data_IF_318960923085
#
_entry.id   IF_318960923085
#
_cell.length_a   1.000
_cell.length_b   1.000
_cell.length_c   1.000
_cell.angle_alpha   90.00
_cell.angle_beta   90.00
_cell.angle_gamma   90.00
#
_symmetry.space_group_name_H-M   'P 1'
#
loop_
_entity.id
_entity.type
_entity.pdbx_description
1 polymer ?
#
# COMPACT_ATOMS: atom_id res chain seq x y z
N UNK A 1 -1.29 14.68 -8.70
CA UNK A 1 -0.91 14.27 -9.17
C UNK A 1 0.09 13.87 -10.20
N UNK A 2 1.07 13.47 -10.30
CA UNK A 2 2.51 13.31 -11.28
C UNK A 2 2.66 11.79 -11.63
N UNK A 3 2.97 11.40 -12.81
CA UNK A 3 3.23 10.14 -13.06
C UNK A 3 4.20 9.72 -13.84
N UNK A 4 5.18 8.90 -14.32
CA UNK A 4 6.19 8.68 -15.27
C UNK A 4 6.76 7.81 -14.94
N UNK A 5 6.62 7.06 -16.46
CA UNK A 5 7.29 5.68 -17.05
C UNK A 5 8.60 5.66 -17.72
N UNK A 6 9.58 5.07 -17.70
CA UNK A 6 10.57 4.59 -18.42
C UNK A 6 10.74 3.31 -18.62
N UNK A 7 10.63 3.04 -19.78
CA UNK A 7 11.07 1.23 -20.23
C UNK A 7 11.89 1.41 -21.70
N UNK A 8 12.66 -0.19 -21.98
CA UNK A 8 13.29 -0.65 -23.30
C UNK A 8 13.88 -1.43 -22.78
N UNK A 9 14.30 -2.34 -23.88
CA UNK A 9 14.99 -3.89 -24.38
C UNK A 9 16.14 -3.46 -24.00
N UNK A 10 16.90 -4.96 -23.22
CA UNK A 10 17.99 -5.31 -23.25
C UNK A 10 18.30 -6.35 -24.08
N UNK A 11 18.79 -6.14 -25.24
CA UNK A 11 18.89 -7.44 -26.22
C UNK A 11 17.54 -8.12 -26.83
N UNK A 12 17.78 -8.94 -27.41
CA UNK A 12 16.51 -9.59 -27.87
C UNK A 12 15.42 -9.96 -26.95
N UNK A 13 16.19 -10.52 -25.96
CA UNK A 13 14.94 -10.97 -24.96
C UNK A 13 14.18 -10.88 -23.70
N UNK A 14 14.88 -9.36 -23.50
CA UNK A 14 14.07 -8.78 -22.42
C UNK A 14 13.89 -7.43 -22.44
N UNK A 15 13.13 -7.09 -21.89
CA UNK A 15 12.23 -5.73 -21.68
C UNK A 15 12.22 -5.87 -20.16
N UNK A 16 12.01 -4.35 -20.17
CA UNK A 16 12.06 -3.71 -18.54
C UNK A 16 11.05 -2.37 -18.68
N UNK A 17 10.33 -2.34 -17.64
CA UNK A 17 9.66 -0.65 -17.52
C UNK A 17 10.36 -0.43 -15.78
N UNK A 18 9.96 0.94 -15.73
CA UNK A 18 9.98 1.46 -14.32
C UNK A 18 9.54 2.85 -13.65
N UNK A 19 8.73 2.72 -13.07
CA UNK A 19 8.01 4.07 -12.94
C UNK A 19 7.85 4.87 -11.58
N UNK A 20 7.38 5.59 -11.59
CA UNK A 20 7.20 6.89 -10.46
C UNK A 20 5.95 7.09 -10.56
N UNK A 21 5.13 7.45 -9.59
CA UNK A 21 3.99 8.11 -9.44
C UNK A 21 3.36 8.53 -7.81
N UNK A 22 3.22 10.28 -7.80
CA UNK A 22 2.88 11.13 -6.81
C UNK A 22 1.74 11.67 -6.83
N UNK A 23 0.57 11.15 -5.71
CA UNK A 23 -0.26 11.62 -5.48
C UNK A 23 -0.21 12.54 -4.25
N UNK A 24 -0.41 13.78 -4.50
CA UNK A 24 -0.98 14.93 -2.99
C UNK A 24 -2.63 15.12 -3.43
N UNK A 25 -2.80 15.55 -2.02
CA UNK A 25 -4.29 15.63 -2.36
C UNK A 25 -4.38 16.18 -0.49
N UNK A 26 -5.78 17.29 -0.66
CA UNK A 26 -5.44 18.11 0.68
C UNK A 26 -6.80 17.66 1.26
N UNK A 27 -7.51 16.10 1.71
CA UNK A 27 -8.90 16.14 2.40
C UNK A 27 -9.51 17.52 3.64
N UNK A 28 -10.66 17.46 3.13
CA UNK A 28 -11.09 17.73 4.13
C UNK A 28 -12.36 17.51 5.10
N UNK A 29 -12.17 17.02 6.49
CA UNK A 29 -12.61 16.72 7.08
C UNK A 29 -13.82 15.02 6.05
N UNK A 30 -12.19 14.25 6.26
CA UNK A 30 -12.50 12.94 5.89
C UNK A 30 -12.71 12.09 7.19
N UNK A 31 -14.05 11.54 7.28
CA UNK A 31 -14.44 11.05 8.62
C UNK A 31 -13.69 9.41 8.14
N UNK A 32 -13.88 8.66 9.49
CA UNK A 32 -14.26 7.29 9.36
C UNK A 32 -14.86 7.16 10.61
N UNK A 33 -15.11 6.18 10.95
CA UNK A 33 -15.75 5.31 12.52
C UNK A 33 -14.95 3.90 12.71
N UNK A 34 -15.03 4.15 14.13
CA UNK A 34 -13.93 3.38 15.13
C UNK A 34 -14.73 3.05 16.32
N UNK A 35 -14.35 2.04 17.03
CA UNK A 35 -14.79 1.81 18.45
C UNK A 35 -13.97 2.34 19.06
N UNK A 36 -14.44 2.97 20.49
CA UNK A 36 -13.28 3.52 21.42
C UNK A 36 -13.02 2.77 22.79
N UNK A 37 -12.83 3.23 23.41
CA UNK A 37 -12.21 2.17 24.72
C UNK A 37 -13.27 2.38 25.69
N UNK A 38 -14.27 3.51 25.26
CA UNK A 38 -15.53 3.30 26.19
C UNK A 38 -16.94 1.83 25.62
N UNK A 39 -16.17 1.54 24.54
CA UNK A 39 -17.02 0.22 23.35
C UNK A 39 -18.17 1.13 22.33
N UNK A 40 -18.45 2.48 22.79
CA UNK A 40 -18.75 3.11 21.64
C UNK A 40 -18.61 3.21 20.38
N UNK A 41 -19.27 3.28 19.20
CA UNK A 41 -18.91 3.99 17.75
C UNK A 41 -18.82 5.41 17.50
N UNK A 42 -17.25 5.89 17.45
CA UNK A 42 -17.38 7.09 16.88
C UNK A 42 -16.88 7.60 16.43
N UNK A 43 -17.36 8.94 15.13
CA UNK A 43 -16.62 8.87 14.32
C UNK A 43 -15.77 10.28 13.93
N UNK A 44 -14.82 9.82 13.87
CA UNK A 44 -13.72 10.57 13.47
C UNK A 44 -13.43 11.57 12.45
N UNK A 45 -12.68 12.79 12.56
CA UNK A 45 -12.58 13.15 11.55
C UNK A 45 -10.99 13.72 10.78
N UNK A 46 -10.37 13.82 9.38
CA UNK A 46 -8.83 14.23 9.18
C UNK A 46 -9.32 15.29 8.22
N UNK A 47 -8.52 16.41 8.78
CA UNK A 47 -8.67 18.00 7.68
C UNK A 47 -6.88 17.26 7.80
N UNK A 48 -6.10 18.12 6.34
CA UNK A 48 -5.05 18.12 6.29
C UNK A 48 -4.30 17.65 4.80
N UNK A 49 -3.10 17.55 4.84
CA UNK A 49 -2.53 16.89 3.23
C UNK A 49 -1.73 15.61 3.83
N UNK A 50 -2.39 15.04 2.71
CA UNK A 50 -2.14 13.41 2.43
C UNK A 50 -0.94 13.19 1.00
N UNK A 51 -0.05 12.30 1.25
CA UNK A 51 0.68 12.61 -0.04
C UNK A 51 1.09 10.79 -0.20
N UNK A 52 1.19 10.27 -1.25
CA UNK A 52 1.44 9.15 -2.14
C UNK A 52 2.72 9.19 -2.81
N UNK A 53 3.44 8.14 -2.40
CA UNK A 53 4.72 8.10 -3.43
C UNK A 53 4.63 6.79 -3.98
N UNK A 54 4.63 6.50 -5.19
CA UNK A 54 4.59 4.81 -5.20
C UNK A 54 6.17 4.75 -6.39
N UNK A 55 7.21 4.29 -6.20
CA UNK A 55 7.91 3.53 -7.26
C UNK A 55 7.23 1.80 -7.51
N UNK A 56 7.17 1.51 -8.85
CA UNK A 56 7.11 0.44 -9.45
C UNK A 56 8.24 -0.09 -10.36
N UNK A 57 8.23 -1.52 -10.84
CA UNK A 57 8.81 -2.07 -11.67
C UNK A 57 8.45 -3.47 -12.70
N UNK A 58 8.73 -3.72 -13.71
CA UNK A 58 8.46 -4.94 -14.67
C UNK A 58 9.80 -4.86 -14.90
N UNK A 59 10.29 -6.38 -15.07
CA UNK A 59 11.54 -7.15 -16.04
C UNK A 59 10.30 -8.33 -16.80
N UNK A 60 10.35 -8.33 -18.04
CA UNK A 60 10.43 -9.32 -18.66
C UNK A 60 11.26 -9.95 -19.43
N UNK A 61 11.12 -11.47 -19.43
CA UNK A 61 12.36 -11.74 -20.08
C UNK A 61 11.51 -13.33 -20.97
N UNK A 62 11.80 -13.35 -22.42
CA UNK A 62 11.35 -14.49 -23.00
C UNK A 62 12.51 -15.39 -24.35
N UNK A 63 13.40 -16.05 -24.13
CA UNK A 63 14.11 -16.59 -25.27
C UNK A 63 13.82 -15.88 -26.64
N UNK A 64 14.77 -15.53 -27.54
CA UNK A 64 14.38 -15.29 -28.94
C UNK A 64 12.98 -14.49 -28.71
N UNK A 65 12.98 -13.57 -28.15
CA UNK A 65 11.31 -12.40 -27.57
C UNK A 65 10.48 -13.70 -27.97
N UNK A 66 10.51 -15.21 -27.49
CA UNK A 66 9.68 -15.42 -28.11
C UNK A 66 8.59 -16.60 -26.39
N UNK A 67 7.74 -15.52 -26.01
CA UNK A 67 7.23 -15.92 -24.61
C UNK A 67 5.88 -16.92 -24.61
N UNK A 68 5.69 -18.05 -25.84
CA UNK A 68 5.12 -18.80 -25.88
C UNK A 68 5.07 -20.06 -24.72
N UNK A 69 6.64 -20.47 -25.22
CA UNK A 69 7.14 -21.74 -24.00
C UNK A 69 7.34 -21.30 -23.01
N UNK A 70 8.62 -20.33 -22.91
CA UNK A 70 9.40 -20.01 -21.79
C UNK A 70 9.61 -18.90 -21.47
N UNK A 71 9.33 -17.96 -20.48
CA UNK A 71 9.44 -16.21 -20.17
C UNK A 71 9.15 -16.82 -18.91
N UNK A 72 9.89 -15.31 -18.11
CA UNK A 72 9.58 -15.12 -17.00
C UNK A 72 9.50 -13.47 -16.50
N UNK A 73 8.72 -13.32 -15.98
CA UNK A 73 8.33 -11.72 -15.51
C UNK A 73 8.21 -11.88 -13.67
N UNK A 74 8.73 -10.88 -13.69
CA UNK A 74 9.38 -9.95 -12.49
C UNK A 74 8.91 -8.46 -12.42
N UNK A 75 8.02 -8.55 -11.44
CA UNK A 75 7.26 -7.20 -10.92
C UNK A 75 7.44 -7.05 -9.79
N UNK A 76 7.33 -5.53 -8.84
CA UNK A 76 7.40 -4.86 -7.81
C UNK A 76 6.49 -3.34 -7.68
N UNK A 77 6.31 -3.36 -6.42
CA UNK A 77 5.68 -2.01 -5.95
C UNK A 77 6.29 -1.28 -5.08
N UNK A 78 6.78 -0.40 -4.56
CA UNK A 78 7.17 0.28 -3.43
C UNK A 78 6.19 1.56 -3.46
N UNK A 79 5.45 1.59 -1.64
CA UNK A 79 4.65 2.94 -1.88
C UNK A 79 4.83 3.39 -0.51
N UNK A 80 5.14 4.62 -0.52
CA UNK A 80 5.14 5.40 0.80
C UNK A 80 4.21 6.53 1.24
N UNK A 81 2.92 6.60 2.01
CA UNK A 81 2.41 7.33 2.31
C UNK A 81 2.64 8.20 3.48
N UNK A 82 2.07 9.20 3.14
CA UNK A 82 2.31 10.67 4.20
C UNK A 82 1.28 11.07 4.83
N UNK A 83 0.87 11.54 5.73
CA UNK A 83 0.13 12.49 6.25
C UNK A 83 0.11 13.33 7.87
N UNK A 84 -0.28 14.71 7.04
CA UNK A 84 -0.04 15.79 8.42
C UNK A 84 -1.27 16.70 8.23
N UNK A 85 -1.59 17.03 9.49
CA UNK A 85 -3.02 17.70 9.70
C UNK A 85 -3.24 17.93 10.87
N UNK A 86 -4.83 18.20 11.17
CA UNK A 86 -5.38 17.73 12.28
C UNK A 86 -6.64 16.38 12.24
N UNK A 87 -6.61 15.91 13.53
CA UNK A 87 -7.54 14.86 13.57
C UNK A 87 -8.83 15.25 14.60
N UNK A 88 -9.52 15.25 14.21
CA UNK A 88 -10.97 15.78 15.68
C UNK A 88 -11.26 14.14 15.75
N UNK A 89 -11.19 13.91 17.19
CA UNK A 89 -11.99 12.43 17.68
C UNK A 89 -13.19 12.71 18.06
N UNK A 90 -14.20 11.98 17.78
CA UNK A 90 -16.23 12.26 18.24
C UNK A 90 -16.65 13.56 17.62
N UNK A 91 -16.48 13.56 16.36
CA UNK A 91 -17.12 14.77 16.05
C UNK A 91 -18.66 14.84 16.70
N UNK A 92 -19.49 14.02 16.62
CA UNK A 92 -20.93 14.26 17.41
C UNK A 92 -21.04 13.88 18.55
N UNK A 93 -19.75 14.06 19.62
CA UNK A 93 -19.84 13.87 20.65
C UNK A 93 -20.69 12.88 21.42
N UNK A 94 -20.52 11.97 20.75
CA UNK A 94 -21.02 10.16 21.12
C UNK A 94 -20.34 9.82 22.41
N UNK A 95 -19.45 10.09 22.80
CA UNK A 95 -18.50 9.28 24.12
C UNK A 95 -18.06 10.39 25.02
N UNK A 96 -16.48 10.02 24.09
CA UNK A 96 -16.12 11.47 25.10
C UNK A 96 -15.65 12.81 24.77
N UNK A 97 -16.54 13.14 23.91
CA UNK A 97 -17.36 14.42 23.75
C UNK A 97 -15.94 14.67 22.62
N UNK A 98 -16.01 15.89 21.82
CA UNK A 98 -15.46 16.28 20.86
C UNK A 98 -14.19 16.75 20.88
N UNK A 99 -13.22 16.52 20.68
CA UNK A 99 -11.60 16.84 20.22
C UNK A 99 -10.67 16.66 19.26
N UNK A 100 -9.89 17.70 19.49
CA UNK A 100 -8.90 18.26 18.06
C UNK A 100 -7.48 18.38 18.39
N UNK A 101 -6.48 17.38 17.18
CA UNK A 101 -5.45 17.72 18.26
C UNK A 101 -4.28 17.45 16.76
N UNK A 102 -3.20 17.68 16.63
CA UNK A 102 -2.52 17.58 15.50
C UNK A 102 -2.49 15.91 15.43
N UNK A 103 -2.21 15.55 13.99
CA UNK A 103 -1.97 14.29 13.37
C UNK A 103 -0.75 13.93 12.67
N UNK A 104 0.26 12.80 12.65
CA UNK A 104 0.69 12.98 11.77
C UNK A 104 1.14 10.63 11.01
N UNK A 105 1.65 10.61 10.26
CA UNK A 105 1.37 9.55 10.21
C UNK A 105 2.38 9.38 8.56
N UNK A 106 3.09 8.27 8.87
CA UNK A 106 4.13 7.61 8.03
C UNK A 106 3.57 6.01 7.43
N UNK A 107 3.72 5.58 6.91
CA UNK A 107 2.95 4.26 6.44
C UNK A 107 3.91 3.84 5.44
N UNK A 108 4.43 2.25 4.80
CA UNK A 108 4.80 2.31 3.57
C UNK A 108 4.73 0.63 3.80
N UNK A 109 5.22 0.18 2.44
CA UNK A 109 4.37 -1.08 1.50
C UNK A 109 5.32 -2.13 0.25
N UNK A 110 5.18 -2.50 -0.23
CA UNK A 110 6.22 -3.09 -1.00
C UNK A 110 5.65 -4.40 -1.21
N UNK A 111 5.73 -4.94 -2.87
CA UNK A 111 5.56 -6.48 -3.03
C UNK A 111 6.66 -6.73 -4.07
N UNK A 112 7.19 -7.48 -4.01
CA UNK A 112 7.62 -8.12 -5.03
C UNK A 112 6.94 -9.71 -5.34
N UNK A 113 6.93 -10.14 -6.83
CA UNK A 113 6.23 -11.07 -7.62
C UNK A 113 7.19 -11.43 -8.79
N UNK A 114 7.16 -12.75 -8.64
CA UNK A 114 8.20 -13.93 -10.02
C UNK A 114 7.08 -14.58 -10.52
N UNK A 115 7.24 -14.69 -11.94
CA UNK A 115 6.17 -15.57 -12.16
C UNK A 115 7.20 -16.21 -13.44
N UNK A 116 7.35 -17.45 -13.72
CA UNK A 116 8.06 -18.45 -14.49
C UNK A 116 7.60 -19.31 -14.96
N UNK A 117 6.64 -19.04 -16.37
CA UNK A 117 6.40 -20.04 -17.33
C UNK A 117 7.75 -21.11 -18.14
N UNK A 118 7.75 -22.59 -17.35
CA UNK A 118 8.72 -23.43 -18.22
C UNK A 118 7.72 -24.24 -19.42
N UNK A 119 6.94 -24.21 -19.30
CA UNK A 119 5.94 -24.66 -20.37
C UNK A 119 5.03 -23.74 -20.94
N UNK A 120 4.67 -24.36 -22.21
CA UNK A 120 3.44 -23.48 -22.45
C UNK A 120 1.89 -23.50 -21.73
N UNK A 121 1.50 -25.06 -21.05
CA UNK A 121 0.78 -24.71 -19.97
C UNK A 121 1.01 -24.70 -18.81
N UNK A 122 2.09 -24.42 -18.18
CA UNK A 122 2.27 -24.50 -16.73
C UNK A 122 3.33 -23.28 -16.83
N UNK A 123 2.63 -22.52 -15.72
CA UNK A 123 3.04 -21.03 -14.83
C UNK A 123 3.23 -21.62 -13.33
N UNK A 124 4.47 -21.53 -12.55
CA UNK A 124 4.83 -21.40 -11.47
C UNK A 124 4.96 -19.74 -11.30
N UNK A 125 4.83 -19.40 -9.69
CA UNK A 125 4.96 -17.87 -9.17
C UNK A 125 5.13 -17.81 -8.03
N UNK A 126 5.73 -17.02 -7.23
CA UNK A 126 6.22 -16.58 -5.55
C UNK A 126 5.81 -15.26 -5.84
N UNK A 127 4.89 -14.86 -4.75
CA UNK A 127 5.14 -13.18 -4.51
C UNK A 127 5.52 -12.70 -2.73
N UNK A 128 6.18 -11.99 -2.87
CA UNK A 128 6.20 -11.71 -1.39
C UNK A 128 5.25 -9.92 -1.07
N UNK A 129 4.53 -9.70 0.12
CA UNK A 129 4.42 -8.78 0.35
C UNK A 129 4.74 -8.39 2.02
N UNK A 130 5.19 -7.13 2.07
CA UNK A 130 5.45 -6.53 3.29
C UNK A 130 4.71 -4.98 3.46
N UNK A 131 4.41 -4.84 4.50
CA UNK A 131 3.94 -3.89 4.92
C UNK A 131 4.67 -3.33 6.03
N UNK A 132 4.37 -1.49 6.16
CA UNK A 132 5.04 -1.59 7.43
C UNK A 132 4.00 -0.39 7.84
N UNK A 133 3.44 -0.44 9.02
CA UNK A 133 2.84 0.72 9.62
C UNK A 133 3.69 1.90 10.15
N UNK A 134 4.47 1.68 10.31
CA UNK A 134 5.69 2.97 10.47
C UNK A 134 5.00 3.90 12.13
N UNK A 135 4.71 5.26 11.83
CA UNK A 135 5.21 6.29 13.04
C UNK A 135 3.71 7.02 12.40
N UNK A 136 3.14 6.50 13.84
CA UNK A 136 1.73 7.54 13.83
C UNK A 136 1.96 8.46 15.24
N UNK A 137 2.03 9.87 15.16
CA UNK A 137 2.11 10.69 16.30
C UNK A 137 1.13 11.67 16.18
N UNK A 138 0.32 11.46 17.63
CA UNK A 138 -1.89 11.92 17.42
C UNK A 138 -1.52 12.92 18.85
N UNK A 139 -1.53 14.38 18.21
CA UNK A 139 -1.54 15.11 19.45
C UNK A 139 -2.30 15.10 20.66
N UNK A 140 -4.03 14.90 20.57
CA UNK A 140 -4.59 14.46 21.50
C UNK A 140 -3.94 13.58 22.37
N UNK A 141 -2.92 12.38 22.23
CA UNK A 141 -2.42 11.05 23.00
C UNK A 141 -0.84 11.58 23.62
N UNK A 142 -0.51 12.90 23.03
CA UNK A 142 0.79 12.57 23.45
C UNK A 142 0.41 13.73 24.22
N UNK A 143 -0.24 14.76 24.22
CA UNK A 143 -0.52 15.58 25.42
C UNK A 143 -1.22 15.06 26.90
N UNK A 144 -1.78 13.90 26.10
CA UNK A 144 -2.58 13.22 27.73
C UNK A 144 -4.40 13.21 27.70
N UNK A 145 -4.48 14.10 26.31
CA UNK A 145 -5.82 14.58 26.72
C UNK A 145 -6.84 13.56 26.10
N UNK A 146 -6.25 12.44 25.87
CA UNK A 146 -7.29 11.57 25.15
C UNK A 146 -6.52 10.12 25.87
N UNK A 147 -7.11 9.11 25.90
CA UNK A 147 -5.73 7.50 26.11
C UNK A 147 -5.28 7.30 24.92
N UNK A 148 -4.39 6.25 24.63
CA UNK A 148 -4.17 5.73 23.39
C UNK A 148 -5.58 4.83 23.01
N UNK A 149 -5.87 4.19 24.00
CA UNK A 149 -6.81 2.91 23.80
C UNK A 149 -8.37 3.72 23.31
N UNK A 150 -8.25 5.24 23.09
CA UNK A 150 -9.54 5.70 22.49
C UNK A 150 -9.69 5.99 21.26
N UNK A 151 -8.16 5.88 20.48
CA UNK A 151 -8.24 5.87 18.84
C UNK A 151 -6.88 5.01 18.77
N UNK A 152 -7.57 3.68 18.34
CA UNK A 152 -7.08 2.88 18.20
C UNK A 152 -6.31 2.48 17.02
N UNK A 153 -4.73 2.58 17.47
CA UNK A 153 -3.65 2.75 16.21
C UNK A 153 -3.10 1.06 15.79
N UNK A 154 -2.84 1.24 15.22
CA UNK A 154 -2.13 -0.22 14.04
C UNK A 154 -0.82 0.55 14.70
N UNK A 155 -0.64 -0.22 16.05
CA UNK A 155 0.58 0.39 16.40
C UNK A 155 1.82 -0.80 16.50
N UNK A 156 2.68 -1.03 15.64
CA UNK A 156 4.00 -1.73 15.18
C UNK A 156 3.78 -3.02 14.27
N UNK A 157 2.44 -3.24 13.76
CA UNK A 157 2.10 -3.89 12.96
C UNK A 157 2.56 -4.14 11.53
N UNK A 158 4.01 -5.15 11.62
CA UNK A 158 4.51 -5.32 10.01
C UNK A 158 3.81 -6.46 9.52
N UNK A 159 2.70 -6.44 8.55
CA UNK A 159 2.36 -8.44 8.50
C UNK A 159 3.38 -8.48 7.31
N UNK A 160 3.39 -9.67 6.67
CA UNK A 160 4.61 -10.13 5.61
C UNK A 160 4.11 -11.76 5.08
N UNK A 161 3.59 -11.54 3.49
CA UNK A 161 2.58 -12.31 3.30
C UNK A 161 3.25 -13.00 2.13
N UNK A 162 4.16 -14.60 2.25
CA UNK A 162 4.38 -15.38 0.73
C UNK A 162 3.29 -15.79 0.21
N UNK A 163 2.88 -15.86 -0.76
CA UNK A 163 1.96 -16.69 -1.58
C UNK A 163 2.77 -17.23 -3.13
N UNK A 164 2.21 -18.33 -2.97
CA UNK A 164 2.48 -19.40 -4.10
C UNK A 164 1.34 -19.20 -5.25
N UNK A 165 2.03 -19.44 -6.37
CA UNK A 165 0.79 -19.02 -7.51
C UNK A 165 1.37 -20.86 -8.31
N UNK A 166 0.13 -21.65 -8.53
CA UNK A 166 0.45 -22.67 -9.87
C UNK A 166 -0.49 -22.58 -10.66
N UNK A 167 -0.39 -21.92 -11.94
CA UNK A 167 -0.88 -22.18 -12.84
C UNK A 167 -1.40 -23.33 -14.10
N UNK A 168 -2.31 -23.68 -14.68
CA UNK A 168 -2.25 -24.85 -15.58
C UNK A 168 -3.77 -24.47 -16.07
N UNK A 169 -3.31 -24.38 -17.97
CA UNK A 169 -4.06 -23.87 -18.64
C UNK A 169 -3.96 -25.25 -20.14
N UNK A 170 -5.18 -25.53 -20.35
CA UNK A 170 -4.76 -26.58 -21.72
C UNK A 170 -5.05 -26.12 -23.07
N UNK A 171 -4.72 -24.56 -22.80
CA UNK A 171 -5.05 -23.63 -23.98
C UNK A 171 -4.54 -22.47 -23.91
N UNK A 172 -4.03 -21.40 -24.76
CA UNK A 172 -3.44 -20.12 -25.10
C UNK A 172 -4.95 -19.09 -24.81
N UNK A 173 -5.88 -19.84 -24.82
CA UNK A 173 -7.56 -19.16 -24.71
C UNK A 173 -8.23 -19.53 -23.74
N UNK A 174 -7.95 -20.82 -23.13
CA UNK A 174 -8.38 -21.56 -21.43
C UNK A 174 -9.41 -20.45 -20.83
#
# INVERSE_FOLDING_TARGET
NLSSHVGGDVGASTAWQAGLSYLGTSPQNRTYRDVDSTGTEVTNGFSGRTRLLVLDGVLKWAPNNNPAHTNFKLQGEYFRRSENGGLTYDTQAASLGTRSGSYRSRQSGWYAQGVYQFMPEWRVGYRYDGLNAGTTSIGLVNTGALAAAALPILGGYAPRRPTLLADWSSSEFG
#
